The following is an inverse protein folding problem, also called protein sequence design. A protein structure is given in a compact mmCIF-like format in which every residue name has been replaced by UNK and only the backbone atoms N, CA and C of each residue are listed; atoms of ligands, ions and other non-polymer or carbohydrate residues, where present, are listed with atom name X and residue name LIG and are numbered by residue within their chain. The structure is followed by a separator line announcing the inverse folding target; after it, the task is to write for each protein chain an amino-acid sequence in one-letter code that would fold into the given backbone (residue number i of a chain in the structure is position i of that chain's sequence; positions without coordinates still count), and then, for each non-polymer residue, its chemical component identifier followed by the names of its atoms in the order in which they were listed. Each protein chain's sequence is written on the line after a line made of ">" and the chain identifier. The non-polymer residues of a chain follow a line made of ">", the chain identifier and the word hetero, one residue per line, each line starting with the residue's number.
data_IF_628001428690
#
_entry.id   IF_628001428690
#
_cell.length_a   1.000
_cell.length_b   1.000
_cell.length_c   1.000
_cell.angle_alpha   90.00
_cell.angle_beta   90.00
_cell.angle_gamma   90.00
#
_symmetry.space_group_name_H-M   'P 1'
#
loop_
_entity.id
_entity.type
_entity.pdbx_description
1 polymer ?
#
# COMPACT_ATOMS: atom_id res chain seq x y z
N UNK A 1 -3.05 -12.66 -11.21
CA UNK A 1 -3.70 -12.08 -12.49
C UNK A 1 -3.88 -13.65 -12.88
N UNK A 2 -5.27 -13.91 -13.25
CA UNK A 2 -6.32 -15.31 -14.28
C UNK A 2 -4.93 -15.76 -15.13
N UNK A 3 -4.17 -15.53 -15.87
CA UNK A 3 -2.74 -15.79 -16.56
C UNK A 3 -1.87 -16.57 -15.56
N UNK A 4 -1.84 -16.43 -14.32
CA UNK A 4 -0.92 -17.32 -13.28
C UNK A 4 -1.84 -18.02 -12.67
N UNK A 5 -2.88 -17.59 -11.74
CA UNK A 5 -3.69 -18.42 -11.65
C UNK A 5 -4.59 -19.65 -12.25
N UNK A 6 -4.52 -19.89 -14.27
CA UNK A 6 -5.39 -20.50 -14.77
C UNK A 6 -4.25 -20.77 -16.11
N UNK A 7 -3.27 -21.35 -16.24
CA UNK A 7 -2.04 -21.18 -16.80
C UNK A 7 -2.60 -21.77 -18.19
N UNK A 8 -2.84 -23.07 -17.91
CA UNK A 8 -3.68 -23.83 -19.16
C UNK A 8 -4.42 -23.21 -19.60
N UNK A 9 -5.27 -22.45 -19.17
CA UNK A 9 -7.05 -22.25 -19.87
C UNK A 9 -6.48 -21.09 -20.39
N UNK A 10 -5.59 -20.22 -19.90
CA UNK A 10 -4.55 -19.16 -20.77
C UNK A 10 -3.99 -19.31 -21.60
N UNK A 11 -3.35 -20.36 -21.80
CA UNK A 11 -2.44 -20.57 -23.05
C UNK A 11 -3.46 -21.13 -24.20
N UNK A 12 -4.87 -21.56 -23.79
CA UNK A 12 -5.71 -22.07 -25.04
C UNK A 12 -6.87 -21.03 -25.37
N UNK A 13 -6.45 -19.94 -24.88
CA UNK A 13 -7.67 -18.78 -24.74
C UNK A 13 -6.96 -17.95 -26.19
N UNK A 14 -8.25 -18.05 -27.19
CA UNK A 14 -7.82 -16.61 -28.21
C UNK A 14 -7.71 -14.96 -27.89
N UNK A 15 -9.03 -14.78 -26.47
CA UNK A 15 -9.10 -13.81 -25.94
C UNK A 15 -7.88 -13.57 -24.78
N UNK A 16 -6.53 -13.58 -25.18
CA UNK A 16 -5.32 -13.45 -24.44
C UNK A 16 -4.96 -11.94 -23.68
N UNK A 17 -5.79 -11.08 -24.67
CA UNK A 17 -5.24 -9.57 -24.21
C UNK A 17 -7.00 -8.27 -24.27
N UNK A 18 -7.84 -9.44 -23.85
CA UNK A 18 -9.49 -8.85 -23.39
C UNK A 18 -9.51 -8.66 -22.12
N UNK A 19 -10.19 -7.61 -21.87
CA UNK A 19 -10.44 -7.70 -20.22
C UNK A 19 -11.59 -8.48 -20.05
N UNK A 20 -11.70 -8.62 -18.69
CA UNK A 20 -12.11 -10.06 -18.33
C UNK A 20 -13.88 -9.61 -18.56
N UNK A 21 -14.34 -8.28 -18.28
CA UNK A 21 -15.44 -7.53 -18.63
C UNK A 21 -15.90 -8.21 -20.13
N UNK A 22 -14.93 -8.21 -21.15
CA UNK A 22 -15.45 -8.72 -22.66
C UNK A 22 -15.41 -9.77 -22.85
N UNK A 23 -15.44 -10.70 -22.05
CA UNK A 23 -15.05 -11.71 -21.36
C UNK A 23 -16.82 -12.93 -21.73
N UNK A 24 -17.69 -11.57 -21.81
CA UNK A 24 -19.15 -12.19 -21.52
C UNK A 24 -19.86 -11.21 -21.83
N UNK A 25 -21.05 -11.21 -21.50
CA UNK A 25 -22.62 -9.91 -22.26
C UNK A 25 -23.79 -10.48 -20.52
N UNK A 26 -24.29 -9.61 -20.28
CA UNK A 26 -25.42 -9.45 -20.07
C UNK A 26 -26.58 -9.85 -20.72
N UNK A 27 -27.03 -10.79 -20.38
CA UNK A 27 -28.66 -11.33 -21.25
C UNK A 27 -29.65 -11.48 -19.79
N UNK A 28 -30.26 -10.40 -19.91
CA UNK A 28 -31.04 -10.28 -19.13
C UNK A 28 -30.68 -9.81 -17.51
N UNK A 29 -30.75 -10.80 -16.47
CA UNK A 29 -30.17 -10.21 -15.10
C UNK A 29 -29.00 -11.14 -14.64
N UNK A 30 -28.51 -12.02 -15.80
CA UNK A 30 -27.27 -12.93 -15.26
C UNK A 30 -26.18 -13.08 -16.34
N UNK A 31 -25.02 -12.83 -16.20
CA UNK A 31 -23.79 -12.56 -16.39
C UNK A 31 -23.59 -14.02 -17.52
N UNK A 32 -23.53 -13.91 -18.89
CA UNK A 32 -23.19 -14.82 -19.30
C UNK A 32 -21.62 -15.18 -20.38
N UNK A 33 -20.77 -16.21 -19.75
CA UNK A 33 -19.64 -16.24 -19.68
C UNK A 33 -19.30 -16.52 -21.71
N UNK A 34 -18.78 -15.73 -22.67
CA UNK A 34 -17.96 -15.95 -23.82
C UNK A 34 -17.13 -16.35 -24.18
N UNK A 35 -16.44 -17.47 -23.74
CA UNK A 35 -14.61 -18.20 -23.19
C UNK A 35 -14.45 -18.62 -25.29
N UNK A 36 -13.34 -18.14 -25.45
CA UNK A 36 -13.33 -18.55 -27.13
C UNK A 36 -11.87 -19.18 -26.97
N UNK A 37 -12.18 -20.47 -27.48
CA UNK A 37 -10.71 -21.48 -27.39
C UNK A 37 -9.95 -21.86 -28.85
N UNK A 38 -8.83 -21.86 -28.55
CA UNK A 38 -8.60 -22.74 -29.85
C UNK A 38 -8.32 -23.78 -30.33
N UNK A 39 -9.14 -24.84 -29.41
CA UNK A 39 -9.61 -26.16 -29.76
C UNK A 39 -10.77 -26.25 -28.81
N UNK A 40 -11.30 -27.07 -28.95
CA UNK A 40 -11.97 -27.48 -27.99
C UNK A 40 -11.14 -28.33 -26.61
N UNK A 41 -12.11 -27.96 -25.53
CA UNK A 41 -11.29 -28.24 -24.56
C UNK A 41 -11.68 -30.23 -23.96
N UNK A 42 -10.51 -30.86 -23.27
CA UNK A 42 -10.58 -31.60 -22.57
C UNK A 42 -11.64 -32.25 -21.48
N UNK A 43 -12.19 -32.88 -20.96
CA UNK A 43 -12.84 -32.96 -19.93
C UNK A 43 -12.34 -31.97 -18.22
N UNK A 44 -10.64 -32.63 -18.40
CA UNK A 44 -9.91 -31.96 -17.37
C UNK A 44 -10.00 -30.39 -17.55
N UNK A 45 -10.38 -30.08 -18.76
CA UNK A 45 -10.07 -28.52 -19.07
C UNK A 45 -11.39 -28.22 -18.41
N UNK A 46 -12.35 -28.66 -19.05
CA UNK A 46 -13.69 -28.27 -18.30
C UNK A 46 -13.64 -27.58 -16.77
N UNK A 47 -13.32 -28.81 -16.08
CA UNK A 47 -13.16 -28.41 -14.65
C UNK A 47 -12.69 -27.20 -14.48
N UNK A 48 -11.46 -26.42 -14.85
CA UNK A 48 -10.78 -25.77 -14.48
C UNK A 48 -11.60 -24.59 -15.30
N UNK A 49 -12.52 -24.58 -16.34
CA UNK A 49 -13.05 -23.29 -16.56
C UNK A 49 -14.68 -23.27 -15.77
N UNK A 50 -15.32 -24.15 -14.86
CA UNK A 50 -15.81 -24.30 -13.63
C UNK A 50 -15.33 -23.02 -12.95
N UNK A 51 -14.11 -23.71 -12.38
CA UNK A 51 -13.04 -23.03 -11.26
C UNK A 51 -12.72 -21.20 -11.50
N UNK A 52 -12.74 -21.30 -12.77
CA UNK A 52 -12.83 -19.99 -13.55
C UNK A 52 -14.21 -19.13 -13.35
N UNK A 53 -15.21 -19.76 -13.75
CA UNK A 53 -16.20 -19.27 -13.81
C UNK A 53 -16.92 -18.92 -11.90
N UNK A 54 -16.70 -19.35 -10.56
CA UNK A 54 -16.96 -19.65 -9.65
C UNK A 54 -15.95 -18.34 -9.10
N UNK A 55 -14.55 -18.58 -9.35
CA UNK A 55 -13.46 -17.12 -9.20
C UNK A 55 -14.26 -15.50 -9.81
N UNK A 56 -15.08 -15.91 -10.62
CA UNK A 56 -15.59 -14.44 -11.50
C UNK A 56 -16.84 -13.84 -11.02
N UNK A 57 -17.61 -14.98 -10.28
CA UNK A 57 -18.86 -14.90 -9.69
C UNK A 57 -19.04 -13.78 -9.30
N UNK A 58 -18.36 -13.55 -7.75
CA UNK A 58 -18.61 -12.73 -7.24
C UNK A 58 -18.17 -11.13 -8.05
N UNK A 59 -17.68 -10.73 -9.19
CA UNK A 59 -17.23 -9.91 -9.58
C UNK A 59 -18.60 -9.11 -10.46
N UNK A 60 -18.79 -7.36 -9.88
CA UNK A 60 -19.70 -7.38 -10.85
C UNK A 60 -19.28 -6.06 -11.63
N UNK A 61 -19.57 -6.13 -12.66
CA UNK A 61 -18.83 -5.52 -14.02
C UNK A 61 -19.95 -3.95 -13.71
N UNK A 62 -18.74 -2.93 -13.44
CA UNK A 62 -19.88 -1.36 -14.01
C UNK A 62 -19.75 -0.98 -15.24
N UNK A 63 -20.81 -0.17 -15.39
CA UNK A 63 -20.34 0.53 -16.71
C UNK A 63 -19.03 1.80 -16.25
N UNK A 64 -18.91 1.98 -15.47
CA UNK A 64 -18.15 3.17 -14.49
C UNK A 64 -16.23 2.77 -15.44
N UNK A 65 -15.60 3.19 -15.77
CA UNK A 65 -14.68 3.17 -16.18
C UNK A 65 -13.57 2.79 -14.61
N UNK A 66 -12.48 2.16 -14.80
CA UNK A 66 -11.71 1.30 -13.63
C UNK A 66 -10.80 2.79 -13.12
N UNK A 67 -10.79 3.41 -11.71
CA UNK A 67 -10.33 3.82 -10.93
C UNK A 67 -9.38 3.09 -9.51
N UNK A 68 -8.35 3.92 -9.50
CA UNK A 68 -7.73 3.71 -8.02
C UNK A 68 -8.30 4.13 -6.91
N UNK A 69 -8.78 2.93 -5.78
CA UNK A 69 -9.39 2.70 -4.91
C UNK A 69 -7.55 2.87 -4.03
N UNK A 70 -7.55 4.15 -2.73
CA UNK A 70 -7.10 3.91 -1.86
C UNK A 70 -7.83 3.67 -0.43
N UNK A 71 -7.51 1.96 -0.48
CA UNK A 71 -8.24 0.83 0.86
C UNK A 71 -8.27 1.25 1.80
N UNK A 72 -7.09 2.26 2.37
CA UNK A 72 -6.97 2.39 3.97
C UNK A 72 -8.00 3.86 4.24
N UNK A 73 -8.58 4.41 3.31
CA UNK A 73 -9.90 5.37 3.50
C UNK A 73 -11.12 4.75 3.14
N UNK A 74 -12.03 4.99 4.04
CA UNK A 74 -13.37 4.64 3.60
C UNK A 74 -13.75 4.82 2.57
N UNK A 75 -14.11 6.23 2.32
CA UNK A 75 -14.32 6.83 0.92
C UNK A 75 -13.36 6.42 -0.34
N UNK A 76 -12.60 5.81 -0.46
CA UNK A 76 -11.52 5.41 -1.20
C UNK A 76 -10.68 6.30 -2.26
N UNK A 77 -10.52 7.25 -1.41
CA UNK A 77 -10.05 8.29 -1.88
C UNK A 77 -8.60 9.03 -1.38
N UNK A 78 -7.34 8.69 -1.90
CA UNK A 78 -6.65 8.86 -1.64
C UNK A 78 -5.89 10.85 -1.02
N UNK A 79 -5.50 10.66 0.42
CA UNK A 79 -5.07 11.77 0.73
C UNK A 79 -3.44 11.81 1.51
N UNK A 80 -3.13 12.86 1.46
CA UNK A 80 -1.78 12.74 2.30
C UNK A 80 -1.95 12.72 4.00
N UNK A 81 -3.01 13.02 3.93
CA UNK A 81 -3.05 12.66 5.73
C UNK A 81 -3.85 10.98 5.76
N UNK A 82 -4.36 10.73 5.04
CA UNK A 82 -4.75 9.09 5.26
C UNK A 82 -3.74 8.34 4.97
N UNK A 83 -2.73 8.83 4.18
CA UNK A 83 -1.59 8.04 4.19
C UNK A 83 -0.30 8.30 4.96
N UNK A 84 -0.20 9.49 5.40
CA UNK A 84 0.31 9.96 7.03
C UNK A 84 -0.25 9.58 8.14
N UNK A 85 -1.27 8.89 8.34
CA UNK A 85 -2.22 8.43 9.40
C UNK A 85 -1.66 6.87 9.53
N UNK A 86 -1.99 6.13 7.94
CA UNK A 86 -1.49 4.93 7.90
C UNK A 86 0.18 4.92 8.68
N UNK A 87 0.92 5.17 7.83
CA UNK A 87 2.07 5.13 8.33
C UNK A 87 2.95 5.46 10.13
N UNK A 88 2.00 6.73 10.37
CA UNK A 88 2.09 7.10 11.73
C UNK A 88 2.00 5.54 12.55
N UNK A 89 0.77 4.89 12.43
CA UNK A 89 0.10 3.54 13.00
C UNK A 89 1.75 2.30 12.58
N UNK A 90 2.31 2.33 11.53
CA UNK A 90 2.39 1.57 11.03
C UNK A 90 3.68 1.10 11.33
N UNK A 91 4.42 2.60 11.70
CA UNK A 91 5.96 3.13 11.77
C UNK A 91 6.12 3.17 13.39
N UNK A 92 5.02 3.26 14.22
CA UNK A 92 4.61 3.40 15.77
C UNK A 92 6.12 2.39 16.03
N UNK A 93 7.00 2.73 16.36
CA UNK A 93 7.44 1.53 17.25
C UNK A 93 7.32 2.28 18.80
N UNK A 94 6.67 1.42 19.30
CA UNK A 94 6.73 1.92 20.65
C UNK A 94 7.73 2.20 21.70
N UNK A 95 8.20 3.39 20.98
CA UNK A 95 9.17 3.70 22.50
C UNK A 95 8.12 4.40 23.44
N UNK A 96 7.69 3.80 24.07
CA UNK A 96 7.45 4.18 25.37
C UNK A 96 7.63 5.70 25.35
N UNK A 97 7.16 6.86 25.29
CA UNK A 97 7.93 8.10 26.00
C UNK A 97 7.77 8.39 27.09
N UNK A 98 8.47 8.62 28.37
CA UNK A 98 7.65 9.12 29.19
C UNK A 98 6.52 10.11 29.52
N UNK A 99 5.34 10.04 30.33
CA UNK A 99 4.57 10.86 30.54
C UNK A 99 4.91 11.96 30.62
N UNK A 100 6.10 13.04 31.54
CA UNK A 100 6.49 13.80 31.01
C UNK A 100 6.86 14.65 29.98
N UNK A 101 7.32 13.58 29.01
CA UNK A 101 8.24 13.72 27.91
C UNK A 101 6.92 14.29 26.72
N UNK A 102 5.91 13.48 26.73
CA UNK A 102 4.63 13.72 26.02
C UNK A 102 3.81 15.56 26.13
N UNK A 103 3.85 15.20 27.75
CA UNK A 103 2.97 16.52 27.95
C UNK A 103 4.05 17.48 27.15
N UNK A 104 5.58 17.69 27.75
CA UNK A 104 6.10 18.75 27.07
C UNK A 104 6.03 18.70 25.62
N UNK A 105 5.77 17.93 24.98
CA UNK A 105 5.77 17.51 23.14
C UNK A 105 4.30 18.37 22.59
N UNK A 106 3.17 17.81 23.52
CA UNK A 106 2.18 18.67 23.14
C UNK A 106 1.90 20.04 23.46
N UNK A 107 2.55 20.50 24.28
CA UNK A 107 2.97 22.16 24.40
C UNK A 107 3.80 22.84 23.64
N UNK A 108 5.00 22.08 23.05
CA UNK A 108 6.14 22.70 22.32
C UNK A 108 5.76 23.75 21.06
N UNK A 109 4.99 23.00 20.75
CA UNK A 109 4.21 24.14 19.04
C UNK A 109 3.27 25.01 19.95
N UNK A 110 3.16 25.27 20.98
CA UNK A 110 2.15 26.50 21.70
C UNK A 110 3.35 27.43 21.89
N UNK A 111 4.65 27.23 22.23
CA UNK A 111 5.46 27.94 23.01
C UNK A 111 5.70 29.28 22.03
N UNK A 112 5.83 30.46 22.85
CA UNK A 112 5.69 32.13 22.12
C UNK A 112 7.44 31.95 21.35
N UNK A 113 8.15 31.22 22.03
CA UNK A 113 9.10 31.12 21.16
C UNK A 113 9.23 31.23 20.29
N UNK A 114 10.91 31.84 19.18
CA UNK A 114 10.65 32.28 18.02
C UNK A 114 11.10 30.55 17.66
N UNK A 115 10.33 30.12 15.92
CA UNK A 115 10.20 29.14 15.40
C UNK A 115 11.76 28.17 15.69
N UNK A 116 12.46 28.56 15.29
CA UNK A 116 14.10 27.86 15.45
C UNK A 116 14.26 27.60 16.27
N UNK A 117 13.66 28.30 17.69
CA UNK A 117 14.06 27.92 19.02
C UNK A 117 13.03 26.57 19.49
N UNK A 118 12.06 26.42 18.94
CA UNK A 118 11.10 25.30 19.19
C UNK A 118 11.77 24.07 18.16
N UNK A 119 11.92 24.72 17.01
CA UNK A 119 12.25 23.37 16.31
C UNK A 119 14.03 22.59 17.31
N UNK A 120 14.64 23.62 17.66
CA UNK A 120 15.50 23.23 18.58
C UNK A 120 15.66 22.27 19.86
N UNK A 121 14.50 22.75 20.53
CA UNK A 121 14.15 21.90 21.41
C UNK A 121 13.53 20.96 21.20
N UNK A 122 12.54 20.36 20.02
CA UNK A 122 12.25 19.73 19.84
C UNK A 122 13.15 18.59 19.04
N UNK A 123 14.28 18.96 18.56
CA UNK A 123 15.35 18.01 18.61
C UNK A 123 16.21 17.56 19.24
N UNK A 124 16.26 18.58 20.55
CA UNK A 124 16.96 18.20 21.62
C UNK A 124 16.93 16.96 22.92
N UNK A 125 15.02 17.34 22.73
CA UNK A 125 13.85 16.19 23.38
C UNK A 125 14.01 15.16 22.90
N UNK A 126 14.85 14.67 21.26
CA UNK A 126 14.43 13.60 20.72
C UNK A 126 15.82 12.92 20.68
N UNK A 127 17.12 13.82 21.42
CA UNK A 127 17.99 13.22 21.18
C UNK A 127 19.12 13.23 20.03
N UNK A 128 18.22 14.22 18.94
CA UNK A 128 18.29 14.26 17.51
C UNK A 128 19.80 15.54 16.94
N UNK A 129 19.98 16.20 17.66
CA UNK A 129 20.80 17.10 17.63
C UNK A 129 22.37 16.27 16.98
N UNK A 130 23.20 17.41 16.24
CA UNK A 130 23.96 16.45 15.66
C UNK A 130 25.70 16.65 16.89
N UNK A 131 25.26 16.21 18.09
CA UNK A 131 26.22 15.72 19.10
C UNK A 131 27.23 14.60 18.57
N UNK A 132 28.15 14.84 18.90
CA UNK A 132 29.63 13.79 18.43
C UNK A 132 28.71 12.13 18.44
N UNK A 133 27.93 11.69 20.32
CA UNK A 133 27.59 10.41 19.98
C UNK A 133 26.23 10.34 18.99
N UNK A 134 25.76 11.36 18.69
CA UNK A 134 25.30 11.23 17.92
C UNK A 134 25.29 10.74 16.26
N UNK A 135 26.21 11.67 16.04
CA UNK A 135 26.84 11.44 14.84
C UNK A 135 27.56 10.09 14.35
N UNK A 136 28.52 9.64 15.27
CA UNK A 136 28.38 8.10 15.62
C UNK A 136 27.73 7.03 15.63
N UNK A 137 26.74 7.20 16.21
CA UNK A 137 25.53 6.30 16.24
C UNK A 137 24.72 6.45 14.81
N UNK A 138 24.97 7.56 13.80
CA UNK A 138 24.57 7.50 12.44
C UNK A 138 25.85 6.57 11.60
N UNK A 139 26.78 6.72 12.26
CA UNK A 139 27.74 6.13 11.08
C UNK A 139 28.72 7.38 10.61
N UNK A 140 28.18 8.63 10.58
CA UNK A 140 28.82 9.60 10.19
C UNK A 140 30.32 10.47 10.66
N UNK A 141 31.12 9.68 11.88
CA UNK A 141 31.96 10.16 12.18
C UNK A 141 33.40 8.70 11.85
N UNK A 142 33.83 8.52 10.60
CA UNK A 142 34.56 8.01 10.95
C UNK A 142 36.30 7.68 11.78
N UNK A 143 36.32 6.20 11.86
CA UNK A 143 37.17 6.23 13.24
C UNK A 143 38.44 6.51 12.78
N UNK A 144 39.20 7.00 12.08
CA UNK A 144 40.22 7.27 11.74
C UNK A 144 40.59 9.08 11.47
N UNK A 145 40.13 9.91 12.53
CA UNK A 145 40.73 11.15 12.71
C UNK A 145 40.66 11.83 14.29
N UNK A 146 42.08 12.01 14.46
CA UNK A 146 42.26 12.78 15.90
C UNK A 146 42.04 14.08 15.80
N UNK A 147 40.63 14.73 16.59
CA UNK A 147 40.30 15.96 16.14
C UNK A 147 40.63 16.77 17.70
N UNK A 148 42.03 17.30 17.28
CA UNK A 148 42.22 18.63 18.26
C UNK A 148 41.24 19.46 18.26
N UNK A 149 41.23 19.99 19.24
CA UNK A 149 39.54 21.40 19.36
C UNK A 149 40.50 22.49 19.33
#
# INVERSE_FOLDING_TARGET
>A
PLSVAFPRLFSLSNQKNSFVKDLGEYIGVSWRWTFSWRRELFRWEEDLVVQLRELLEPVNFSLVDDSWIWRPDPDGVFTVNSSYKLLAEELRVEEDLEEEIVKVFDHIWDSPAPSKVIAFSWQLLYDRIPTRRNLEARGLLGSELPWEC
#
